data_IF_669047245933
#
_entry.id   IF_669047245933
#
_cell.length_a   1.000
_cell.length_b   1.000
_cell.length_c   1.000
_cell.angle_alpha   90.00
_cell.angle_beta   90.00
_cell.angle_gamma   90.00
#
_symmetry.space_group_name_H-M   'P 1'
#
loop_
_entity.id
_entity.type
_entity.pdbx_description
1 polymer ?
#
# COMPACT_ATOMS: atom_id res chain seq x y z
N UNK A 1 -1.41 -4.07 2.77
CA UNK A 1 -0.92 -3.82 1.71
C UNK A 1 -1.23 -3.01 0.30
N UNK A 2 -1.78 -1.91 0.66
CA UNK A 2 -2.19 -0.88 -0.05
C UNK A 2 -1.37 -0.12 -0.86
N UNK A 3 -0.43 -0.81 -1.72
CA UNK A 3 1.04 0.57 -2.25
C UNK A 3 1.49 -0.77 -3.79
N UNK A 4 1.45 0.02 -4.67
CA UNK A 4 2.10 -0.40 -5.92
C UNK A 4 1.97 0.64 -7.38
N UNK A 5 2.37 0.27 -8.41
CA UNK A 5 2.12 0.58 -9.39
C UNK A 5 0.72 0.82 -9.64
N UNK A 6 0.42 1.97 -10.42
CA UNK A 6 -0.80 2.46 -10.93
C UNK A 6 -0.63 2.20 -12.42
N UNK A 7 -1.97 1.79 -13.06
CA UNK A 7 -2.42 0.74 -14.14
C UNK A 7 -4.30 1.26 -14.42
N UNK A 8 -4.11 1.66 -15.61
CA UNK A 8 -5.53 2.15 -15.78
C UNK A 8 -6.19 0.58 -16.88
N UNK A 9 -7.56 0.35 -16.55
CA UNK A 9 -7.78 -0.69 -17.69
C UNK A 9 -9.20 -0.10 -18.20
N UNK A 10 -9.00 0.23 -19.44
CA UNK A 10 -9.76 0.36 -21.02
C UNK A 10 -9.65 -0.37 -21.63
N UNK A 11 -11.08 -0.67 -21.99
CA UNK A 11 -11.30 -1.38 -23.45
C UNK A 11 -10.56 -2.72 -23.78
N UNK A 12 -10.45 -3.78 -22.36
CA UNK A 12 -10.17 -4.94 -22.52
C UNK A 12 -8.33 -4.74 -21.83
N UNK A 13 -7.57 -3.68 -22.24
CA UNK A 13 -6.29 -3.45 -21.79
C UNK A 13 -5.65 -2.78 -20.66
N UNK A 14 -4.55 -3.05 -20.04
CA UNK A 14 -4.02 -2.23 -19.19
C UNK A 14 -3.12 -1.66 -19.60
N UNK A 15 -3.15 0.05 -19.60
CA UNK A 15 -1.94 0.60 -19.61
C UNK A 15 -1.12 1.45 -18.20
N UNK A 16 -0.29 1.67 -18.36
CA UNK A 16 0.83 2.51 -17.20
C UNK A 16 0.46 3.16 -17.13
N UNK A 17 0.39 4.15 -16.00
CA UNK A 17 0.13 5.30 -16.17
C UNK A 17 1.72 6.23 -16.16
N UNK A 18 2.21 7.45 -16.80
CA UNK A 18 2.79 8.37 -17.02
C UNK A 18 3.37 8.67 -15.65
N UNK A 19 5.20 8.66 -15.19
CA UNK A 19 5.06 9.20 -14.52
C UNK A 19 5.66 11.07 -14.59
N UNK A 20 4.99 11.40 -15.36
CA UNK A 20 5.54 13.07 -15.59
C UNK A 20 4.10 13.67 -14.79
N UNK A 21 4.20 15.00 -14.59
CA UNK A 21 2.65 15.07 -14.01
C UNK A 21 2.64 14.48 -12.83
N UNK A 22 2.78 13.29 -12.59
CA UNK A 22 2.19 12.40 -11.20
C UNK A 22 2.67 12.89 -9.83
N UNK A 23 1.78 12.88 -9.26
CA UNK A 23 1.74 13.89 -7.66
C UNK A 23 0.75 12.51 -6.75
N UNK A 24 0.89 13.41 -5.36
CA UNK A 24 0.56 13.04 -4.33
C UNK A 24 -1.28 13.08 -3.99
N UNK A 25 -1.72 14.19 -5.02
CA UNK A 25 -3.64 14.51 -5.32
C UNK A 25 -3.65 12.97 -6.15
N UNK A 26 -2.98 12.95 -7.31
CA UNK A 26 -3.40 12.13 -8.35
C UNK A 26 -3.42 10.90 -7.70
N UNK A 27 -2.50 10.24 -6.49
CA UNK A 27 -2.13 8.82 -5.58
C UNK A 27 -3.24 8.94 -5.15
N UNK A 28 -4.11 10.16 -4.10
CA UNK A 28 -4.99 10.13 -3.61
C UNK A 28 -6.17 10.10 -4.17
N UNK A 29 -6.54 10.50 -5.17
CA UNK A 29 -7.78 9.82 -6.06
C UNK A 29 -7.74 7.91 -6.06
N UNK A 30 -6.47 7.70 -6.34
CA UNK A 30 -6.33 6.58 -6.79
C UNK A 30 -6.60 5.63 -5.28
N UNK A 31 -6.20 6.22 -4.12
CA UNK A 31 -6.15 5.53 -2.84
C UNK A 31 -7.71 5.25 -2.17
N UNK A 32 -8.31 6.76 -3.05
CA UNK A 32 -9.79 6.69 -2.44
C UNK A 32 -10.61 5.65 -3.12
N UNK A 33 -10.75 5.67 -4.58
CA UNK A 33 -10.90 5.00 -5.59
C UNK A 33 -11.04 3.32 -5.20
N UNK A 34 -9.89 2.95 -4.42
CA UNK A 34 -9.68 1.44 -3.98
C UNK A 34 -9.96 1.43 -3.07
N UNK A 35 -10.57 2.46 -2.29
CA UNK A 35 -11.16 2.06 -0.82
C UNK A 35 -10.18 2.07 0.22
N UNK A 36 -8.76 2.65 0.02
CA UNK A 36 -7.52 2.42 0.76
C UNK A 36 -6.88 3.68 1.96
N UNK A 37 -8.33 4.61 1.47
CA UNK A 37 -8.29 5.76 2.36
C UNK A 37 -7.13 6.70 1.66
N UNK A 38 -6.33 7.45 2.34
CA UNK A 38 -5.29 8.81 2.04
C UNK A 38 -4.27 8.06 1.21
N UNK A 39 -3.55 8.57 0.27
CA UNK A 39 -1.97 8.73 -0.17
C UNK A 39 -1.21 9.23 0.51
N UNK A 40 0.01 8.59 1.21
CA UNK A 40 0.70 9.13 1.67
C UNK A 40 2.13 8.90 1.12
N UNK A 41 2.08 8.40 -0.26
CA UNK A 41 3.66 8.94 -1.13
C UNK A 41 2.65 8.42 -2.75
N UNK A 42 3.36 9.57 -3.45
CA UNK A 42 3.14 9.13 -4.96
C UNK A 42 4.57 8.75 -5.80
N UNK A 43 4.61 7.81 -5.75
CA UNK A 43 6.15 7.45 -6.23
C UNK A 43 5.85 7.70 -8.00
N UNK A 44 6.75 8.15 -8.92
CA UNK A 44 6.89 8.54 -9.81
C UNK A 44 8.30 8.02 -10.76
N UNK A 45 9.01 7.74 -9.87
CA UNK A 45 10.26 7.21 -10.55
C UNK A 45 10.14 5.06 -10.76
N UNK A 46 8.83 4.36 -11.45
CA UNK A 46 9.08 3.15 -11.54
C UNK A 46 9.71 2.40 -9.89
N UNK A 47 9.16 2.81 -8.59
CA UNK A 47 9.49 2.43 -7.54
C UNK A 47 9.28 0.70 -7.09
N UNK A 48 8.32 0.35 -7.75
CA UNK A 48 7.52 -1.03 -7.93
C UNK A 48 7.44 -1.45 -9.11
N UNK A 49 8.48 -1.33 -9.92
CA UNK A 49 8.98 -1.54 -11.08
C UNK A 49 8.53 -0.89 -12.57
N UNK A 50 8.76 -0.87 -13.50
CA UNK A 50 7.95 -0.20 -14.97
C UNK A 50 7.33 -1.33 -15.45
N UNK A 51 5.97 -0.89 -15.71
CA UNK A 51 4.65 -1.86 -16.18
C UNK A 51 5.30 -2.21 -17.52
N UNK A 52 4.78 -3.53 -18.32
CA UNK A 52 5.14 -4.04 -19.08
C UNK A 52 4.22 -3.75 -20.35
N UNK A 53 3.03 -2.82 -20.15
CA UNK A 53 1.67 -2.30 -20.75
C UNK A 53 2.24 -1.12 -21.33
N UNK A 54 1.35 -0.82 -22.70
CA UNK A 54 1.11 0.51 -22.96
C UNK A 54 0.86 1.54 -22.01
N UNK A 55 1.48 2.63 -22.57
CA UNK A 55 1.25 3.76 -22.09
C UNK A 55 -0.10 4.51 -21.93
N UNK A 56 -0.60 4.81 -21.32
CA UNK A 56 -2.16 5.67 -20.77
C UNK A 56 -1.74 6.75 -21.65
N UNK A 57 -2.65 7.60 -23.15
CA UNK A 57 -2.02 8.36 -23.78
C UNK A 57 -2.79 9.69 -23.47
N UNK A 58 -2.72 10.03 -21.97
CA UNK A 58 -3.07 11.21 -21.64
C UNK A 58 -2.86 11.12 -19.92
N UNK A 59 -2.81 12.79 -19.87
CA UNK A 59 -2.01 13.17 -18.02
C UNK A 59 -3.38 13.31 -17.35
N UNK A 60 -3.74 12.99 -16.51
CA UNK A 60 -5.19 13.27 -15.85
C UNK A 60 -4.35 14.69 -15.23
N UNK A 61 -5.53 15.76 -15.50
CA UNK A 61 -5.57 17.10 -14.51
C UNK A 61 -6.80 17.18 -14.05
N UNK A 62 -6.12 16.40 -12.20
CA UNK A 62 -7.11 16.68 -11.36
C UNK A 62 -7.29 17.54 -10.06
N UNK A 63 -8.44 18.43 -9.85
CA UNK A 63 -8.35 19.26 -8.23
C UNK A 63 -8.13 18.29 -7.53
N UNK A 64 -7.93 16.74 -7.23
CA UNK A 64 -8.05 16.08 -6.20
C UNK A 64 -9.50 15.59 -5.49
N UNK A 65 -10.50 16.07 -6.27
CA UNK A 65 -11.49 15.63 -5.64
C UNK A 65 -12.43 14.57 -6.24
N UNK A 66 -12.16 14.25 -7.74
CA UNK A 66 -12.86 13.14 -8.18
C UNK A 66 -12.51 11.99 -7.77
N UNK A 67 -13.89 11.25 -8.24
CA UNK A 67 -13.66 9.88 -7.89
C UNK A 67 -12.94 8.76 -8.77
N UNK A 68 -12.37 8.88 -9.67
CA UNK A 68 -11.37 8.38 -10.44
C UNK A 68 -10.62 9.20 -11.38
N UNK A 69 -9.16 8.49 -11.58
CA UNK A 69 -7.99 9.09 -12.83
C UNK A 69 -9.30 9.74 -13.80
N UNK A 70 -10.31 8.70 -14.38
CA UNK A 70 -10.98 8.87 -15.54
C UNK A 70 -12.09 9.90 -15.33
N UNK A 71 -12.08 10.55 -14.54
CA UNK A 71 -13.17 11.94 -14.33
C UNK A 71 -12.37 12.89 -14.31
N UNK A 72 -11.33 13.10 -14.00
CA UNK A 72 -9.94 13.91 -13.88
C UNK A 72 -10.12 14.54 -15.57
N UNK A 73 -9.84 15.81 -15.73
CA UNK A 73 -9.85 15.98 -17.40
C UNK A 73 -8.43 15.75 -17.28
N UNK A 74 -8.75 15.35 -19.07
CA UNK A 74 -7.53 15.02 -20.33
C UNK A 74 -6.58 15.82 -20.95
N UNK A 75 -5.55 15.90 -20.95
CA UNK A 75 -4.42 16.10 -21.78
C UNK A 75 -3.85 15.02 -22.81
N UNK A 76 -4.43 15.39 -23.93
CA UNK A 76 -3.47 14.14 -24.72
C UNK A 76 -1.83 14.63 -24.30
N UNK A 77 -1.42 13.42 -24.19
CA UNK A 77 0.01 13.13 -24.42
C UNK A 77 0.69 12.55 -25.14
N UNK A 78 1.62 13.19 -26.04
CA UNK A 78 1.96 12.87 -26.79
C UNK A 78 3.47 12.20 -26.73
N UNK A 79 4.17 12.37 -25.67
CA UNK A 79 5.41 11.43 -25.37
C UNK A 79 5.74 11.76 -23.76
N UNK A 80 5.62 10.39 -23.46
CA UNK A 80 5.99 9.95 -22.13
C UNK A 80 7.94 9.72 -21.69
N UNK A 81 8.16 10.77 -21.51
CA UNK A 81 10.18 10.60 -21.82
C UNK A 81 10.31 9.77 -20.81
N UNK A 82 9.86 9.51 -19.73
CA UNK A 82 10.26 8.75 -18.54
C UNK A 82 9.73 7.69 -17.92
N UNK A 83 8.80 7.05 -18.99
CA UNK A 83 8.21 6.04 -18.99
C UNK A 83 6.83 5.56 -17.77
N UNK A 84 6.64 4.48 -18.03
CA UNK A 84 5.06 4.26 -17.11
C UNK A 84 5.32 3.27 -15.54
N UNK A 85 5.39 4.31 -14.70
CA UNK A 85 5.70 3.60 -13.59
C UNK A 85 5.16 4.68 -12.40
N UNK A 86 4.11 5.33 -12.43
CA UNK A 86 3.48 6.49 -11.59
C UNK A 86 3.02 4.89 -10.60
N UNK A 87 3.60 5.32 -8.80
CA UNK A 87 2.69 4.58 -7.87
C UNK A 87 1.73 4.82 -6.99
N UNK A 88 1.51 4.51 -6.14
CA UNK A 88 0.71 5.05 -4.78
C UNK A 88 0.95 4.04 -3.61
N UNK A 89 1.27 4.67 -2.63
CA UNK A 89 1.14 4.60 -1.21
C UNK A 89 0.13 4.97 -0.39
N UNK A 90 -1.06 3.75 -0.06
CA UNK A 90 -2.07 4.69 0.21
C UNK A 90 -1.85 3.97 2.07
N UNK A 91 -2.80 5.25 2.81
CA UNK A 91 -2.94 4.82 4.46
C UNK A 91 -3.34 3.55 4.95
N UNK A 92 -3.64 2.60 4.13
CA UNK A 92 -4.71 1.00 4.30
C UNK A 92 -5.51 1.68 5.31
N UNK A 93 -5.95 2.73 5.27
CA UNK A 93 -7.77 2.79 6.44
C UNK A 93 -8.63 2.84 5.25
N UNK A 94 -9.14 1.84 5.50
CA UNK A 94 -10.85 2.00 5.03
C UNK A 94 -11.76 2.80 5.83
N UNK A 95 -12.13 3.72 5.08
CA UNK A 95 -13.13 4.78 5.48
C UNK A 95 -14.46 3.89 5.71
N UNK A 96 -15.00 3.70 6.83
CA UNK A 96 -15.65 3.16 7.34
C UNK A 96 -17.26 4.24 7.07
N UNK A 97 -17.34 3.98 6.03
CA UNK A 97 -18.80 4.92 5.52
C UNK A 97 -19.38 3.89 5.41
N UNK A 98 -20.36 3.22 6.51
CA UNK A 98 -21.74 3.08 6.41
C UNK A 98 -22.18 2.12 7.71
N UNK A 99 -22.90 2.63 8.48
CA UNK A 99 -23.52 2.21 9.97
C UNK A 99 -24.43 1.03 8.97
N UNK A 100 -23.56 -0.84 9.04
CA UNK A 100 -24.16 -1.92 8.78
C UNK A 100 -24.06 -2.71 7.59
N UNK A 101 -23.19 -2.11 6.74
CA UNK A 101 -22.68 -2.97 5.53
C UNK A 101 -21.92 -4.37 6.69
N UNK A 102 -22.04 -5.00 6.04
CA UNK A 102 -21.90 -6.94 6.29
C UNK A 102 -20.55 -7.11 5.76
N UNK A 103 -19.39 -6.90 5.39
CA UNK A 103 -19.03 -7.60 4.49
C UNK A 103 -17.55 -7.17 4.02
N UNK A 104 -16.22 -7.60 4.24
CA UNK A 104 -15.50 -6.56 4.69
C UNK A 104 -14.25 -6.52 3.91
N UNK A 105 -13.75 -5.23 3.94
CA UNK A 105 -12.64 -4.95 3.73
C UNK A 105 -11.50 -6.10 4.05
N UNK A 106 -10.70 -6.08 3.17
CA UNK A 106 -9.87 -7.28 3.79
C UNK A 106 -9.03 -7.05 4.62
N UNK A 107 -9.32 -7.16 5.41
CA UNK A 107 -8.68 -6.76 7.25
C UNK A 107 -6.80 -6.85 6.99
N UNK A 108 -5.96 -5.85 7.04
CA UNK A 108 -4.60 -5.77 7.74
C UNK A 108 -5.86 -5.36 9.29
N UNK A 109 -5.99 -5.97 10.34
CA UNK A 109 -6.28 -5.80 11.52
C UNK A 109 -5.39 -4.77 11.86
N UNK A 110 -5.62 -3.49 12.35
CA UNK A 110 -5.28 -2.83 13.07
C UNK A 110 -5.17 -3.88 14.55
N UNK A 111 -4.11 -3.72 15.68
CA UNK A 111 -4.59 -5.04 16.42
C UNK A 111 -5.74 -4.49 17.08
N UNK A 112 -6.70 -5.31 16.75
CA UNK A 112 -7.68 -5.17 17.96
C UNK A 112 -6.73 -5.38 19.98
N UNK A 113 -7.12 -4.52 20.58
CA UNK A 113 -6.10 -4.76 21.83
C UNK A 113 -6.36 -5.46 22.88
N UNK A 114 -6.54 -6.82 22.14
CA UNK A 114 -6.53 -8.06 23.40
C UNK A 114 -6.06 -9.30 23.40
N UNK A 115 -5.58 -9.64 22.14
CA UNK A 115 -5.03 -11.19 22.21
C UNK A 115 -3.32 -11.55 21.74
N UNK A 116 -2.94 -10.44 21.00
CA UNK A 116 -1.70 -11.12 20.11
C UNK A 116 -0.65 -9.87 19.88
N UNK A 117 0.37 -9.45 20.69
CA UNK A 117 1.08 -8.71 20.34
C UNK A 117 2.65 -9.22 20.32
N UNK A 118 3.80 -8.77 19.22
CA UNK A 118 5.11 -9.25 19.02
C UNK A 118 5.93 -8.28 19.39
N UNK A 119 7.11 -8.72 20.06
CA UNK A 119 8.26 -8.01 20.44
C UNK A 119 9.83 -8.74 20.25
N UNK A 120 11.19 -7.95 19.74
CA UNK A 120 12.25 -8.84 20.29
C UNK A 120 12.54 -8.47 21.66
N UNK A 121 12.98 -9.16 22.55
CA UNK A 121 13.34 -8.46 23.79
C UNK A 121 14.82 -8.78 23.96
N UNK A 122 15.48 -8.13 24.93
CA UNK A 122 17.54 -8.39 25.62
C UNK A 122 17.84 -8.32 24.28
N UNK A 123 18.30 -7.92 23.01
CA UNK A 123 18.91 -7.45 22.34
C UNK A 123 19.69 -6.05 22.05
N UNK A 124 20.53 -6.02 21.96
CA UNK A 124 20.96 -4.74 21.44
C UNK A 124 19.85 -3.61 19.88
N UNK A 125 18.80 -3.26 20.52
CA UNK A 125 17.76 -2.29 19.84
C UNK A 125 16.88 -3.34 19.47
N UNK A 126 16.22 -2.48 18.66
CA UNK A 126 14.52 -2.75 18.43
C UNK A 126 14.49 -3.89 17.38
N UNK A 127 15.43 -4.13 16.62
CA UNK A 127 15.41 -5.25 16.14
C UNK A 127 16.08 -6.40 15.87
N UNK A 128 16.77 -6.76 17.35
CA UNK A 128 17.61 -7.89 17.78
C UNK A 128 16.99 -8.53 19.52
N UNK A 129 17.00 -9.41 19.05
CA UNK A 129 16.68 -10.18 20.85
C UNK A 129 15.47 -11.75 21.00
N UNK A 130 15.45 -11.91 21.50
CA UNK A 130 13.98 -13.08 21.72
C UNK A 130 13.04 -12.42 21.45
N UNK A 131 12.51 -13.53 20.45
CA UNK A 131 10.83 -13.36 20.07
C UNK A 131 10.50 -13.22 20.95
N UNK A 132 9.24 -12.76 21.52
CA UNK A 132 8.30 -12.60 22.91
C UNK A 132 6.91 -12.13 21.69
N UNK A 133 5.54 -13.05 22.46
CA UNK A 133 4.74 -13.09 21.72
C UNK A 133 3.44 -12.59 23.34
N UNK A 134 2.85 -11.45 23.07
CA UNK A 134 1.82 -11.14 24.26
C UNK A 134 0.48 -11.84 23.65
N UNK A 135 -0.32 -12.62 25.14
CA UNK A 135 -1.68 -13.30 24.80
C UNK A 135 -2.26 -12.35 26.25
N UNK A 136 -3.97 -12.05 25.80
CA UNK A 136 -4.17 -11.75 27.24
C UNK A 136 -3.69 -11.01 28.36
N UNK A 137 -2.47 -9.70 27.70
CA UNK A 137 -1.26 -9.29 28.58
C UNK A 137 -0.58 -9.82 29.23
N UNK A 138 -0.09 -11.01 28.94
CA UNK A 138 1.10 -11.34 29.05
C UNK A 138 2.02 -11.98 28.06
N UNK A 139 3.39 -11.93 28.27
CA UNK A 139 4.34 -12.11 27.60
C UNK A 139 4.83 -13.51 27.93
N UNK A 140 4.88 -14.43 26.79
CA UNK A 140 5.66 -15.58 26.63
C UNK A 140 6.61 -15.61 25.28
N UNK A 141 7.73 -16.51 25.49
CA UNK A 141 8.73 -16.92 24.41
C UNK A 141 8.39 -18.04 23.60
N UNK A 142 8.48 -17.96 22.29
CA UNK A 142 8.47 -18.92 21.29
C UNK A 142 9.44 -20.12 21.51
N UNK A 143 9.08 -20.83 20.91
CA UNK A 143 9.64 -21.97 21.15
C UNK A 143 10.50 -22.37 20.14
N UNK A 144 11.94 -22.21 20.11
CA UNK A 144 13.22 -22.85 18.92
C UNK A 144 12.77 -23.50 17.58
N UNK A 145 11.82 -24.57 17.86
CA UNK A 145 11.54 -25.49 17.11
C UNK A 145 9.78 -24.72 16.23
N UNK A 146 9.45 -23.76 16.68
CA UNK A 146 8.34 -23.07 15.57
C UNK A 146 8.95 -21.79 15.31
N UNK A 147 10.16 -21.48 15.20
CA UNK A 147 10.66 -20.37 14.37
C UNK A 147 11.78 -20.56 12.99
N UNK A 148 11.17 -20.93 12.24
CA UNK A 148 11.69 -20.75 10.76
C UNK A 148 12.36 -19.84 10.93
N UNK A 149 13.16 -19.75 9.49
CA UNK A 149 13.77 -18.58 8.50
C UNK A 149 12.55 -17.52 8.49
N UNK A 150 11.56 -18.05 7.25
CA UNK A 150 10.20 -17.47 7.41
C UNK A 150 9.23 -16.89 8.38
N UNK A 151 9.44 -17.28 9.29
CA UNK A 151 8.89 -16.91 10.26
C UNK A 151 9.57 -15.40 11.07
N UNK A 152 10.83 -15.88 10.60
CA UNK A 152 11.69 -14.56 11.31
C UNK A 152 11.68 -13.65 10.52
N UNK A 153 11.68 -14.10 8.97
CA UNK A 153 11.35 -12.28 8.05
C UNK A 153 10.32 -12.16 8.06
N UNK A 154 8.49 -12.79 8.82
CA UNK A 154 7.69 -11.77 8.83
C UNK A 154 8.17 -11.16 9.76
N UNK A 155 8.49 -11.46 11.14
CA UNK A 155 8.49 -11.06 12.47
C UNK A 155 9.27 -9.73 11.71
N UNK A 156 10.09 -9.33 11.23
CA UNK A 156 11.19 -8.84 11.19
C UNK A 156 10.53 -7.50 10.01
N UNK A 157 10.07 -8.12 9.19
CA UNK A 157 8.81 -7.20 8.28
C UNK A 157 7.65 -7.18 9.45
N UNK A 158 6.88 -7.01 9.91
CA UNK A 158 6.20 -6.76 10.95
C UNK A 158 6.56 -5.40 11.85
N UNK A 159 7.88 -5.36 12.44
CA UNK A 159 8.65 -4.32 13.07
C UNK A 159 9.14 -3.66 12.68
N UNK A 160 9.15 -3.47 11.31
CA UNK A 160 9.99 -2.45 10.23
C UNK A 160 11.34 -2.46 10.74
N UNK A 161 12.10 -3.75 10.88
CA UNK A 161 13.61 -4.42 10.86
C UNK A 161 13.89 -4.52 9.78
N UNK A 162 13.02 -4.61 8.71
CA UNK A 162 13.87 -5.24 7.39
C UNK A 162 13.34 -4.34 6.34
#
# INVERSE_FOLDING_TARGET
>A
HCAGRVEIYSGGTWSTVCQEGWDLQKAAIVCRELGCGGALEAPSSARFGAGAGPLWPYIPVCSGTEESLWACRRLEQRECGRGGGAGAVCSERCQAETPGAWWPCRDRPAPLAEHLSVRLAGGRGRCRGVLEVSHNGTWGRVCATGTSPGTAAAVCRQLGCG
#
